data_IF_375380676544
#
_entry.id   IF_375380676544
#
_cell.length_a   1.000
_cell.length_b   1.000
_cell.length_c   1.000
_cell.angle_alpha   90.00
_cell.angle_beta   90.00
_cell.angle_gamma   90.00
#
_symmetry.space_group_name_H-M   'P 1'
#
loop_
_entity.id
_entity.type
_entity.pdbx_description
1 polymer ?
#
# COMPACT_ATOMS: atom_id res chain seq x y z
N UNK A 1 6.51 -25.57 -16.32
CA UNK A 1 4.98 -24.25 -15.99
C UNK A 1 4.90 -24.93 -14.16
N UNK A 2 5.22 -23.31 -13.86
CA UNK A 2 4.56 -23.84 -12.19
C UNK A 2 3.04 -24.15 -12.61
N UNK A 3 2.70 -25.16 -11.34
CA UNK A 3 1.35 -25.29 -11.15
C UNK A 3 0.64 -25.08 -9.64
N UNK A 4 -0.45 -24.67 -9.37
CA UNK A 4 -0.77 -24.67 -7.97
C UNK A 4 -1.34 -26.67 -7.71
N UNK A 5 -0.94 -26.71 -6.55
CA UNK A 5 -1.17 -28.26 -6.19
C UNK A 5 -2.74 -28.83 -6.27
N UNK A 6 -3.22 -29.72 -6.53
CA UNK A 6 -4.66 -30.04 -6.00
C UNK A 6 -4.69 -30.08 -4.61
N UNK A 7 -6.16 -29.45 -4.11
CA UNK A 7 -6.32 -29.28 -3.28
C UNK A 7 -6.42 -27.67 -2.51
N UNK A 8 -5.75 -27.08 -3.79
CA UNK A 8 -5.47 -25.33 -2.77
C UNK A 8 -6.37 -24.70 -3.50
N UNK A 9 -6.83 -23.85 -2.61
CA UNK A 9 -7.83 -23.22 -2.37
C UNK A 9 -7.58 -21.63 -3.25
N UNK A 10 -7.62 -21.15 -3.79
CA UNK A 10 -7.39 -19.86 -4.38
C UNK A 10 -7.98 -18.46 -3.74
N UNK A 11 -7.47 -17.28 -3.22
CA UNK A 11 -7.69 -16.38 -1.95
C UNK A 11 -8.25 -15.19 -3.45
N UNK A 12 -9.27 -14.46 -3.50
CA UNK A 12 -9.04 -13.89 -4.22
C UNK A 12 -8.44 -12.44 -3.86
N UNK A 13 -8.39 -11.43 -4.63
CA UNK A 13 -7.79 -10.26 -4.79
C UNK A 13 -6.30 -10.14 -4.18
N UNK A 14 -5.46 -11.33 -4.38
CA UNK A 14 -3.59 -11.43 -4.64
C UNK A 14 -3.27 -11.01 -6.04
N UNK A 15 -3.38 -9.86 -6.44
CA UNK A 15 -2.99 -9.06 -7.97
C UNK A 15 -2.03 -8.20 -7.35
N UNK A 16 -0.61 -8.57 -7.16
CA UNK A 16 0.82 -7.93 -7.08
C UNK A 16 0.82 -7.53 -8.83
N UNK A 17 1.46 -7.09 -9.44
CA UNK A 17 2.32 -6.74 -10.87
C UNK A 17 3.38 -8.15 -10.90
N UNK A 18 3.84 -8.83 -9.92
CA UNK A 18 4.64 -10.28 -9.87
C UNK A 18 3.84 -11.60 -9.37
N UNK A 19 2.52 -10.75 -8.68
CA UNK A 19 2.00 -12.25 -8.24
C UNK A 19 1.23 -12.92 -9.07
N UNK A 20 1.57 -14.31 -9.24
CA UNK A 20 0.79 -15.16 -10.29
C UNK A 20 -0.30 -15.48 -9.68
N UNK A 21 -0.53 -15.88 -8.32
CA UNK A 21 -1.55 -15.99 -7.46
C UNK A 21 -1.57 -16.48 -6.10
N UNK A 22 -2.66 -16.39 -5.12
CA UNK A 22 -2.42 -16.74 -3.80
C UNK A 22 -3.29 -17.86 -3.56
N UNK A 23 -2.92 -19.12 -2.57
CA UNK A 23 -3.81 -19.80 -2.24
C UNK A 23 -3.76 -20.26 -0.67
N UNK A 24 -4.75 -20.53 -0.56
CA UNK A 24 -5.10 -21.06 0.82
C UNK A 24 -5.04 -22.74 1.31
N UNK A 25 -4.11 -23.43 1.90
CA UNK A 25 -4.16 -24.56 2.10
C UNK A 25 -4.12 -25.13 3.57
N UNK A 26 -3.86 -26.46 3.27
CA UNK A 26 -3.06 -27.26 4.84
C UNK A 26 -1.89 -27.86 4.61
N UNK A 27 -1.03 -27.53 5.38
CA UNK A 27 0.53 -28.19 5.51
C UNK A 27 0.69 -28.73 7.21
N UNK A 28 1.11 -30.10 7.08
CA UNK A 28 1.67 -30.37 8.48
C UNK A 28 0.15 -29.96 9.58
N UNK A 29 -1.33 -30.41 9.09
CA UNK A 29 -2.34 -29.70 10.07
C UNK A 29 -2.19 -28.30 10.25
N UNK A 30 -1.43 -27.46 9.83
CA UNK A 30 -1.56 -26.04 10.04
C UNK A 30 -2.11 -25.36 8.50
N UNK A 31 -2.87 -23.91 8.83
CA UNK A 31 -3.41 -23.69 7.54
C UNK A 31 -2.41 -22.40 7.36
N UNK A 32 -2.07 -22.74 6.14
CA UNK A 32 -0.91 -21.41 5.50
C UNK A 32 -1.56 -20.91 3.88
N UNK A 33 -1.14 -20.41 4.07
CA UNK A 33 -0.96 -19.10 2.48
C UNK A 33 0.42 -19.57 1.75
N UNK A 34 0.11 -19.81 0.55
CA UNK A 34 0.98 -20.16 -0.56
C UNK A 34 0.95 -18.83 -1.63
N UNK A 35 1.71 -18.14 -1.90
CA UNK A 35 1.90 -17.10 -2.77
C UNK A 35 2.66 -17.02 -3.55
N UNK A 36 2.92 -17.38 -5.13
CA UNK A 36 3.05 -17.26 -6.45
C UNK A 36 3.93 -15.97 -6.82
N UNK A 37 5.55 -15.94 -6.78
CA UNK A 37 5.93 -14.78 -7.30
C UNK A 37 6.43 -14.93 -8.83
N UNK A 38 5.93 -14.16 -10.04
CA UNK A 38 6.84 -14.79 -11.51
C UNK A 38 8.16 -13.91 -11.37
N UNK A 39 8.96 -14.74 -12.14
CA UNK A 39 10.35 -13.91 -12.08
C UNK A 39 9.75 -13.06 -13.26
N UNK A 40 10.30 -11.69 -13.43
CA UNK A 40 10.04 -10.94 -14.56
C UNK A 40 10.44 -11.40 -16.14
N UNK A 41 10.29 -11.35 -17.32
CA UNK A 41 10.46 -10.99 -18.25
C UNK A 41 11.40 -10.19 -18.71
N UNK A 42 12.22 -10.33 -20.64
CA UNK A 42 12.91 -9.32 -20.63
C UNK A 42 11.29 -8.36 -21.35
N UNK A 43 10.15 -8.51 -21.47
CA UNK A 43 8.89 -8.03 -22.01
C UNK A 43 8.25 -7.11 -20.89
N UNK A 44 8.61 -7.36 -19.57
CA UNK A 44 8.49 -6.70 -18.25
C UNK A 44 8.61 -5.44 -18.30
N UNK A 45 7.94 -4.69 -17.69
CA UNK A 45 8.78 -3.13 -17.33
C UNK A 45 9.94 -3.07 -15.96
N UNK A 46 11.58 -2.15 -16.56
CA UNK A 46 12.51 -2.22 -16.05
C UNK A 46 12.32 -2.49 -13.90
N UNK A 47 11.35 -1.45 -13.99
CA UNK A 47 11.07 -1.59 -12.43
C UNK A 47 10.61 -2.24 -11.83
N UNK A 48 10.35 -3.49 -12.26
CA UNK A 48 10.33 -4.91 -11.53
C UNK A 48 11.65 -5.29 -11.12
N UNK A 49 12.98 -5.29 -12.03
CA UNK A 49 14.33 -5.60 -11.44
C UNK A 49 14.74 -4.70 -10.74
N UNK A 50 14.40 -3.25 -10.20
CA UNK A 50 14.66 -2.37 -9.68
C UNK A 50 14.56 -2.38 -7.71
N UNK A 51 15.32 -2.77 -7.56
CA UNK A 51 15.78 -2.63 -6.09
C UNK A 51 14.78 -1.81 -5.00
N UNK A 52 14.83 -0.60 -5.34
CA UNK A 52 14.16 0.73 -4.58
C UNK A 52 12.95 1.29 -5.06
N UNK A 53 12.61 0.50 -6.43
CA UNK A 53 11.51 0.89 -6.96
C UNK A 53 10.51 -0.16 -6.50
N UNK A 54 8.81 0.51 -5.84
CA UNK A 54 8.02 -0.16 -5.07
C UNK A 54 7.47 -1.12 -5.81
N UNK A 55 7.09 -1.65 -6.99
CA UNK A 55 7.31 -2.73 -8.01
C UNK A 55 8.09 -3.99 -7.92
N UNK A 56 9.61 -3.43 -7.21
CA UNK A 56 10.62 -4.90 -7.00
C UNK A 56 9.83 -5.79 -6.76
N UNK A 57 9.81 -7.43 -8.42
CA UNK A 57 9.49 -8.14 -7.96
C UNK A 57 9.23 -9.26 -6.55
N UNK A 58 10.38 -9.05 -6.35
CA UNK A 58 11.38 -10.34 -5.75
C UNK A 58 10.77 -9.82 -3.87
N UNK A 59 10.78 -8.46 -3.21
CA UNK A 59 10.94 -7.89 -2.30
C UNK A 59 10.25 -8.71 -0.81
N UNK A 60 8.87 -9.15 -1.44
CA UNK A 60 8.47 -10.01 -0.52
C UNK A 60 8.97 -11.35 -0.11
N UNK A 61 9.41 -11.80 -0.66
CA UNK A 61 10.77 -13.02 -0.60
C UNK A 61 11.97 -12.77 -0.09
N UNK A 62 12.38 -11.31 0.02
CA UNK A 62 13.35 -10.90 0.65
C UNK A 62 13.23 -10.80 2.08
N UNK A 63 11.98 -9.86 2.14
CA UNK A 63 11.38 -9.79 3.40
C UNK A 63 11.21 -11.26 3.86
N UNK A 64 10.39 -12.14 3.74
CA UNK A 64 10.07 -13.44 4.46
C UNK A 64 11.81 -14.24 4.57
N UNK A 65 12.73 -13.98 3.96
CA UNK A 65 14.32 -14.59 4.08
C UNK A 65 14.78 -13.98 4.98
N UNK A 66 14.68 -12.52 5.16
CA UNK A 66 15.74 -11.68 5.77
C UNK A 66 15.12 -11.83 7.80
N UNK A 67 14.21 -12.16 7.62
CA UNK A 67 13.09 -11.84 8.65
C UNK A 67 13.04 -10.69 9.31
N UNK A 68 13.20 -9.54 9.06
CA UNK A 68 13.39 -8.37 9.17
C UNK A 68 12.58 -7.95 9.92
N UNK A 69 11.02 -8.06 9.75
CA UNK A 69 9.83 -7.28 10.41
C UNK A 69 9.06 -8.63 11.30
N UNK A 70 10.14 -9.92 11.69
CA UNK A 70 9.60 -10.52 12.85
C UNK A 70 9.33 -10.06 14.02
N UNK A 71 10.45 -9.05 14.57
CA UNK A 71 10.12 -8.64 15.60
C UNK A 71 10.37 -7.16 15.66
N UNK A 72 10.29 -6.39 15.00
CA UNK A 72 9.50 -4.88 14.70
C UNK A 72 8.35 -4.44 15.63
N UNK A 73 8.55 -3.21 15.80
CA UNK A 73 7.66 -2.52 16.91
C UNK A 73 6.56 -2.37 16.13
N UNK A 74 5.19 -2.78 17.03
CA UNK A 74 3.91 -1.75 15.91
C UNK A 74 3.60 -2.89 14.89
N UNK A 75 4.56 -2.68 13.62
CA UNK A 75 3.40 -3.85 12.82
C UNK A 75 4.93 -5.19 12.95
N UNK A 76 4.37 -6.43 12.68
CA UNK A 76 5.05 -7.84 12.53
C UNK A 76 4.95 -8.35 11.24
N UNK A 77 5.43 -8.91 10.57
CA UNK A 77 5.56 -9.64 9.67
C UNK A 77 4.85 -11.90 10.15
N UNK A 78 4.39 -12.69 9.66
CA UNK A 78 4.15 -13.30 10.28
C UNK A 78 5.78 -14.40 10.56
N UNK A 79 5.43 -15.24 11.40
CA UNK A 79 6.88 -16.36 11.56
C UNK A 79 6.91 -17.14 10.57
N UNK A 80 7.83 -18.11 10.65
CA UNK A 80 7.65 -19.23 9.86
C UNK A 80 7.71 -19.48 8.13
N UNK A 81 8.53 -17.86 8.06
CA UNK A 81 7.84 -17.99 6.29
C UNK A 81 9.15 -18.99 5.78
N UNK A 82 8.43 -19.92 4.46
CA UNK A 82 9.57 -20.86 3.61
C UNK A 82 9.36 -20.13 2.34
N UNK A 83 10.24 -20.14 1.87
CA UNK A 83 11.11 -19.32 0.47
C UNK A 83 11.48 -20.27 -0.53
N UNK A 84 10.92 -20.80 -1.58
CA UNK A 84 11.26 -21.25 -2.71
C UNK A 84 11.62 -21.04 -4.02
N UNK A 85 12.67 -20.94 -4.34
CA UNK A 85 12.82 -20.59 -5.71
C UNK A 85 13.39 -21.16 -6.49
N UNK A 86 12.93 -21.31 -7.96
CA UNK A 86 12.96 -22.06 -9.02
C UNK A 86 13.08 -21.00 -10.70
N UNK A 87 12.93 -21.43 -11.33
CA UNK A 87 13.15 -21.05 -13.02
C UNK A 87 12.83 -20.04 -13.43
N UNK A 88 11.43 -20.56 -12.61
CA UNK A 88 9.74 -19.84 -13.01
C UNK A 88 9.65 -18.34 -11.91
N UNK A 89 10.38 -18.35 -10.95
CA UNK A 89 10.20 -17.64 -9.45
C UNK A 89 10.32 -18.04 -8.35
N UNK A 90 9.28 -17.32 -7.35
CA UNK A 90 9.44 -17.86 -6.10
C UNK A 90 8.11 -18.25 -5.30
N UNK A 91 8.17 -19.20 -4.63
CA UNK A 91 6.84 -19.69 -3.65
C UNK A 91 7.13 -19.43 -2.56
N UNK A 92 6.02 -18.70 -1.80
CA UNK A 92 6.04 -18.18 -0.40
C UNK A 92 5.46 -18.75 0.29
N UNK A 93 5.22 -19.62 1.38
CA UNK A 93 4.56 -20.56 2.12
C UNK A 93 4.50 -19.77 3.21
N UNK A 94 3.55 -19.01 4.02
CA UNK A 94 3.56 -18.43 5.62
C UNK A 94 2.28 -18.95 6.17
N UNK A 95 2.34 -18.81 7.29
CA UNK A 95 1.02 -19.33 8.29
C UNK A 95 0.56 -18.25 7.92
N UNK A 96 -1.36 -18.82 7.54
CA UNK A 96 -2.65 -18.35 7.77
C UNK A 96 -2.62 -17.45 9.11
N UNK A 97 -2.91 -16.05 8.67
CA UNK A 97 -3.30 -14.98 9.56
C UNK A 97 -4.73 -14.88 10.06
N UNK A 98 -5.24 -15.21 10.89
CA UNK A 98 -6.87 -15.15 10.99
C UNK A 98 -6.86 -13.36 11.53
N UNK A 99 -7.75 -12.99 10.99
CA UNK A 99 -8.58 -11.69 10.99
C UNK A 99 -8.90 -11.36 12.82
N UNK A 100 -8.22 -10.40 13.16
CA UNK A 100 -8.22 -9.77 14.69
C UNK A 100 -9.55 -8.74 14.93
N UNK A 101 -10.21 -8.29 13.77
CA UNK A 101 -10.88 -7.33 13.35
C UNK A 101 -10.33 -6.14 13.82
N UNK A 102 -8.84 -5.61 14.06
CA UNK A 102 -8.27 -4.63 14.64
C UNK A 102 -9.09 -3.50 13.78
N UNK A 103 -9.02 -2.33 15.20
CA UNK A 103 -9.84 -1.33 14.52
C UNK A 103 -9.07 -0.30 14.32
N UNK A 104 -9.11 1.00 13.79
CA UNK A 104 -8.31 1.40 12.54
C UNK A 104 -6.85 2.75 13.66
N UNK A 105 -7.88 2.92 14.99
CA UNK A 105 -7.00 3.79 15.97
C UNK A 105 -6.05 2.51 16.57
N UNK A 106 -6.39 1.50 16.34
CA UNK A 106 -5.07 0.11 16.84
C UNK A 106 -4.38 0.34 15.95
N UNK A 107 -4.63 -0.15 14.61
CA UNK A 107 -3.78 0.22 13.31
C UNK A 107 -2.60 0.94 12.92
N UNK A 108 -3.44 2.40 13.56
CA UNK A 108 -2.67 4.01 13.15
C UNK A 108 -1.66 3.80 14.50
N UNK A 109 -1.55 3.69 15.62
CA UNK A 109 -0.75 3.37 16.70
C UNK A 109 0.08 2.17 16.33
N UNK A 110 -0.22 1.14 15.91
CA UNK A 110 0.91 0.16 15.46
C UNK A 110 1.82 0.88 14.34
N UNK A 111 1.15 1.47 13.27
CA UNK A 111 1.94 2.11 12.64
C UNK A 111 2.73 3.51 12.43
N UNK A 112 2.36 3.80 13.93
CA UNK A 112 3.06 5.02 14.56
C UNK A 112 4.86 4.44 15.19
N UNK A 113 4.64 3.52 16.05
CA UNK A 113 5.22 2.29 16.48
C UNK A 113 6.35 2.19 15.59
N UNK A 114 5.54 1.71 14.18
CA UNK A 114 6.44 0.66 13.50
C UNK A 114 7.36 1.72 12.49
N UNK A 115 7.03 2.84 12.82
CA UNK A 115 7.80 4.22 12.14
C UNK A 115 8.88 4.46 12.68
N UNK A 116 9.13 4.35 14.43
CA UNK A 116 10.30 4.26 15.00
C UNK A 116 10.93 2.61 15.06
N UNK A 117 10.89 1.56 13.83
CA UNK A 117 11.42 0.65 13.65
C UNK A 117 12.86 1.04 13.19
N UNK A 118 14.26 0.20 13.76
CA UNK A 118 14.80 -0.14 12.79
C UNK A 118 15.53 -1.08 11.96
N UNK A 119 15.06 -0.98 10.33
CA UNK A 119 15.40 -1.81 9.61
C UNK A 119 16.67 -2.26 8.95
N UNK A 120 18.00 -1.81 9.38
CA UNK A 120 19.30 -1.70 9.09
C UNK A 120 19.78 -1.54 7.78
N UNK A 121 21.11 -1.73 7.46
CA UNK A 121 21.04 -1.42 6.17
C UNK A 121 20.73 -1.95 4.91
N UNK A 122 19.63 -2.64 4.51
CA UNK A 122 19.52 -3.39 3.71
C UNK A 122 18.62 -2.53 2.42
N UNK A 123 19.74 -3.23 0.88
CA UNK A 123 19.47 -2.24 -0.32
C UNK A 123 18.44 -2.24 -1.19
N UNK A 124 17.43 -3.39 -1.40
CA UNK A 124 15.90 -3.82 -1.18
C UNK A 124 14.76 -3.07 -1.01
N UNK A 125 14.92 -2.43 0.19
CA UNK A 125 14.25 -1.41 0.74
C UNK A 125 13.20 -0.33 0.11
N UNK A 126 12.14 -0.15 -0.51
CA UNK A 126 11.34 0.72 -1.36
C UNK A 126 11.31 2.39 -0.74
N UNK A 127 11.95 3.19 -1.78
CA UNK A 127 11.71 4.48 -1.77
C UNK A 127 10.87 5.33 -2.58
N UNK A 128 11.17 6.42 -2.29
CA UNK A 128 10.20 7.44 -3.22
C UNK A 128 8.36 7.11 -3.42
N UNK A 129 8.04 6.28 -3.21
CA UNK A 129 6.71 5.04 -3.71
C UNK A 129 5.82 6.03 -4.30
N UNK A 130 5.35 7.46 -3.69
CA UNK A 130 4.13 8.33 -4.17
C UNK A 130 4.96 8.82 -5.26
N UNK A 131 6.28 9.57 -5.55
CA UNK A 131 6.99 9.79 -6.29
C UNK A 131 6.79 8.90 -7.88
N UNK A 132 7.26 7.74 -7.41
CA UNK A 132 7.24 6.75 -8.73
C UNK A 132 5.74 6.13 -9.03
N UNK A 133 4.85 6.15 -8.01
CA UNK A 133 3.27 6.15 -8.82
C UNK A 133 3.03 7.14 -9.44
N UNK A 134 3.22 8.44 -9.03
CA UNK A 134 2.83 9.69 -9.81
C UNK A 134 3.70 9.67 -11.23
N UNK A 135 5.03 9.26 -11.27
CA UNK A 135 5.66 9.57 -12.38
C UNK A 135 5.04 7.74 -13.63
N UNK A 136 4.74 6.75 -13.36
CA UNK A 136 3.56 5.90 -13.68
C UNK A 136 2.41 6.42 -14.55
N UNK A 137 1.34 7.19 -13.29
CA UNK A 137 0.31 8.42 -14.04
C UNK A 137 0.96 8.96 -15.51
N UNK A 138 1.80 9.85 -14.84
CA UNK A 138 2.40 10.80 -15.80
C UNK A 138 2.82 10.49 -17.53
N UNK A 139 3.49 8.92 -17.58
CA UNK A 139 3.60 8.05 -18.51
C UNK A 139 2.56 8.08 -19.31
N UNK A 140 1.56 7.46 -18.78
CA UNK A 140 0.19 7.13 -19.16
C UNK A 140 -0.60 8.88 -19.15
N UNK A 141 -0.13 9.71 -19.00
CA UNK A 141 -0.90 11.06 -19.50
C UNK A 141 -1.75 11.81 -18.22
N UNK A 142 -1.56 11.13 -17.26
CA UNK A 142 -1.69 12.25 -15.95
C UNK A 142 -3.36 11.50 -15.79
N UNK A 143 -3.92 12.29 -14.77
CA UNK A 143 -5.53 11.84 -14.59
C UNK A 143 -6.65 12.40 -15.61
N UNK A 144 -6.32 11.92 -16.71
CA UNK A 144 -7.08 12.51 -17.84
C UNK A 144 -8.42 12.07 -17.39
N UNK A 145 -9.44 10.88 -16.96
CA UNK A 145 -10.74 10.38 -17.14
C UNK A 145 -10.73 11.29 -15.71
N UNK A 146 -10.11 12.40 -14.84
CA UNK A 146 -10.51 13.20 -14.00
C UNK A 146 -11.02 14.44 -14.86
N UNK A 147 -10.52 14.94 -15.38
CA UNK A 147 -10.48 16.29 -15.99
C UNK A 147 -11.82 15.81 -16.50
N UNK A 148 -12.83 15.10 -17.00
CA UNK A 148 -14.27 14.44 -17.44
C UNK A 148 -14.82 14.72 -16.40
N UNK A 149 -14.85 15.49 -15.20
CA UNK A 149 -15.46 14.82 -14.09
C UNK A 149 -15.79 16.45 -12.95
N UNK A 150 -16.01 16.57 -12.44
CA UNK A 150 -16.73 17.86 -11.51
C UNK A 150 -15.67 18.22 -10.44
N UNK A 151 -14.78 17.73 -10.55
CA UNK A 151 -13.11 17.38 -10.02
C UNK A 151 -12.16 18.10 -11.12
N UNK A 152 -11.83 18.12 -11.90
CA UNK A 152 -11.29 18.31 -13.09
C UNK A 152 -10.40 19.63 -12.54
N UNK A 153 -11.25 20.83 -12.05
CA UNK A 153 -10.04 22.32 -11.47
C UNK A 153 -9.56 21.76 -10.39
N UNK A 154 -9.68 20.70 -9.54
CA UNK A 154 -9.26 20.90 -8.24
C UNK A 154 -7.73 19.58 -8.74
N UNK A 155 -8.42 18.63 -9.41
CA UNK A 155 -7.58 17.74 -9.85
C UNK A 155 -6.22 18.28 -10.77
N UNK A 156 -6.91 19.28 -11.78
CA UNK A 156 -5.62 19.77 -12.45
C UNK A 156 -4.74 20.62 -11.45
N UNK A 157 -5.01 21.89 -10.71
CA UNK A 157 -4.31 22.22 -9.90
C UNK A 157 -3.64 21.58 -8.84
N UNK A 158 -3.64 20.20 -8.60
CA UNK A 158 -3.11 19.28 -7.70
C UNK A 158 -2.35 18.64 -8.57
N UNK A 159 -2.53 18.13 -9.87
CA UNK A 159 -1.37 17.84 -11.02
C UNK A 159 -0.53 19.00 -10.99
N UNK A 160 -0.37 19.89 -11.01
CA UNK A 160 0.41 21.29 -11.44
C UNK A 160 1.59 21.21 -10.29
N UNK A 161 0.71 21.22 -9.31
CA UNK A 161 1.17 21.03 -7.76
C UNK A 161 2.37 20.15 -7.45
N UNK A 162 2.22 19.09 -8.36
CA UNK A 162 2.83 17.63 -7.24
C UNK A 162 4.01 17.83 -7.27
N UNK A 163 5.15 18.22 -8.12
CA UNK A 163 6.38 18.11 -7.74
C UNK A 163 6.27 19.04 -6.50
N UNK A 164 6.46 20.12 -6.15
CA UNK A 164 6.05 21.02 -4.99
C UNK A 164 5.97 20.17 -3.64
N UNK A 165 5.21 19.31 -3.88
CA UNK A 165 4.30 18.91 -2.37
C UNK A 165 5.24 17.72 -2.17
N UNK A 166 5.55 16.99 -3.76
CA UNK A 166 6.63 15.76 -3.22
C UNK A 166 8.11 16.26 -2.72
N UNK A 167 8.39 17.35 -3.11
CA UNK A 167 9.82 17.52 -2.66
C UNK A 167 9.42 18.08 -1.12
N UNK A 168 8.11 18.71 -0.95
CA UNK A 168 7.75 19.14 0.31
C UNK A 168 7.89 17.79 1.40
N UNK A 169 7.25 16.47 0.63
CA UNK A 169 7.09 14.77 1.38
C UNK A 169 9.38 14.56 1.72
N UNK A 170 10.13 14.92 0.70
CA UNK A 170 11.27 15.08 1.16
C UNK A 170 11.98 14.79 2.00
N UNK A 171 11.37 16.26 1.74
CA UNK A 171 12.16 17.65 3.61
C UNK A 171 11.85 16.68 4.93
N UNK A 172 10.66 15.75 5.28
CA UNK A 172 10.28 15.40 5.68
C UNK A 172 11.06 14.01 6.35
N UNK A 173 11.02 13.34 7.94
CA UNK A 173 11.23 12.80 8.31
C UNK A 173 11.14 11.44 7.41
N UNK A 174 11.91 10.62 6.48
CA UNK A 174 12.21 9.28 6.16
C UNK A 174 11.96 7.96 7.40
N UNK A 175 11.13 7.43 7.70
CA UNK A 175 10.70 6.39 8.52
C UNK A 175 10.16 4.81 7.86
N UNK A 176 10.45 3.81 8.50
CA UNK A 176 9.70 2.60 8.12
C UNK A 176 8.16 2.63 7.62
N UNK A 177 8.00 1.88 6.27
CA UNK A 177 6.50 1.68 6.10
C UNK A 177 6.61 0.87 5.82
N UNK A 178 5.19 0.21 5.61
CA UNK A 178 4.85 -1.47 5.04
C UNK A 178 4.67 -1.30 3.55
N UNK A 179 3.79 0.05 3.39
CA UNK A 179 3.99 0.30 1.29
C UNK A 179 2.13 0.57 1.38
N UNK A 180 2.07 -0.72 1.53
CA UNK A 180 0.28 -1.13 1.51
C UNK A 180 -0.37 -1.11 2.68
N UNK A 181 -0.34 -0.29 3.93
CA UNK A 181 -1.20 -0.99 5.11
C UNK A 181 -2.80 -0.56 4.67
N UNK A 182 -3.58 -1.56 3.59
CA UNK A 182 -5.15 -1.65 3.95
C UNK A 182 -5.40 -2.29 4.91
N UNK A 183 -6.59 -2.06 5.37
CA UNK A 183 -7.30 -2.79 6.96
C UNK A 183 -6.77 -4.65 5.83
N UNK A 184 -7.42 -4.93 4.99
CA UNK A 184 -6.71 -6.60 4.50
C UNK A 184 -5.50 -6.87 4.64
N UNK A 185 -4.65 -6.33 4.67
CA UNK A 185 -3.22 -6.15 4.72
C UNK A 185 -2.48 -6.27 6.62
N UNK A 186 -2.77 -6.02 6.86
CA UNK A 186 -3.36 -5.63 8.92
C UNK A 186 -3.88 -6.73 9.54
N UNK A 187 -4.63 -8.06 9.17
CA UNK A 187 -5.39 -8.70 10.11
C UNK A 187 -5.10 -9.19 11.45
N UNK A 188 -3.95 -9.27 11.28
CA UNK A 188 -3.40 -10.23 12.97
C UNK A 188 -2.90 -9.68 14.22
N UNK A 189 -3.49 -10.07 15.06
CA UNK A 189 -2.77 -9.38 16.27
C UNK A 189 -2.68 -10.39 17.33
N UNK A 190 -1.10 -10.05 17.85
CA UNK A 190 -0.49 -10.55 19.16
C UNK A 190 -0.42 -9.78 20.45
N UNK A 191 -0.65 -9.43 21.09
CA UNK A 191 -0.63 -8.68 22.56
C UNK A 191 -1.29 -7.26 21.99
N UNK A 192 0.34 -6.60 21.87
CA UNK A 192 -0.16 -4.94 21.21
C UNK A 192 0.37 -4.88 19.60
N UNK A 193 0.69 -6.14 19.13
CA UNK A 193 1.13 -5.77 17.60
C UNK A 193 0.13 -6.51 16.86
N UNK A 194 0.31 -5.78 15.58
CA UNK A 194 -0.48 -6.09 14.30
C UNK A 194 0.57 -6.70 13.81
N UNK A 195 -0.35 -7.97 13.54
CA UNK A 195 0.30 -9.20 12.26
C UNK A 195 -0.07 -8.81 11.08
N UNK A 196 1.25 -8.04 10.66
CA UNK A 196 0.56 -7.40 9.47
C UNK A 196 1.26 -8.60 7.88
N UNK A 197 0.72 -8.40 7.04
CA UNK A 197 0.94 -9.91 5.57
C UNK A 197 0.99 -8.63 4.40
N UNK A 198 1.63 -9.42 3.52
CA UNK A 198 1.85 -8.72 1.57
C UNK A 198 3.14 -7.31 1.68
N UNK A 199 4.02 -7.56 2.66
CA UNK A 199 5.39 -6.93 2.68
C UNK A 199 5.81 -6.75 1.49
N UNK A 200 5.54 -7.07 0.13
CA UNK A 200 6.14 -6.50 -1.53
C UNK A 200 6.52 -5.04 -1.29
N UNK A 201 5.97 -4.02 -0.53
CA UNK A 201 6.24 -2.48 -0.84
C UNK A 201 7.37 -2.06 0.51
N UNK A 202 7.14 -3.02 1.50
CA UNK A 202 8.37 -2.84 2.69
C UNK A 202 9.73 -1.70 2.13
N UNK A 203 9.71 -0.40 2.99
CA UNK A 203 10.19 0.84 2.46
C UNK A 203 10.43 1.67 3.81
N UNK A 204 11.24 2.76 3.25
CA UNK A 204 11.39 3.97 3.46
C UNK A 204 10.19 5.16 2.79
N UNK A 205 9.90 5.86 3.82
CA UNK A 205 8.72 7.29 3.06
C UNK A 205 8.74 8.23 4.00
N UNK A 206 7.88 9.03 4.03
CA UNK A 206 7.66 10.55 4.68
C UNK A 206 6.85 9.86 5.89
N UNK A 207 7.08 10.30 6.77
CA UNK A 207 6.32 10.43 7.87
C UNK A 207 5.01 10.41 7.98
N UNK A 208 4.03 9.25 7.95
CA UNK A 208 2.60 10.04 8.01
C UNK A 208 2.26 9.26 6.75
N UNK A 209 2.77 9.38 5.88
CA UNK A 209 2.50 8.01 4.50
C UNK A 209 1.75 6.62 4.77
N UNK A 210 2.27 5.92 5.34
CA UNK A 210 0.85 4.93 5.81
C UNK A 210 0.10 5.03 6.18
N UNK A 211 -0.11 6.06 7.04
CA UNK A 211 -1.13 6.44 7.75
C UNK A 211 -2.37 6.77 6.56
N UNK A 212 -1.15 7.96 5.87
CA UNK A 212 -2.49 8.36 4.50
C UNK A 212 -2.78 7.50 4.10
N UNK A 213 -2.17 6.44 2.99
CA UNK A 213 -2.54 5.21 2.59
C UNK A 213 -3.83 4.67 3.23
N UNK A 214 -3.78 4.42 4.55
CA UNK A 214 -4.89 3.58 5.38
C UNK A 214 -5.91 4.30 5.55
N UNK A 215 -5.68 6.20 5.70
CA UNK A 215 -7.64 6.30 5.69
C UNK A 215 -8.30 6.09 4.41
N UNK A 216 -7.30 5.70 3.00
CA UNK A 216 -8.53 5.31 1.89
C UNK A 216 -9.66 4.59 2.01
N UNK A 217 -9.22 3.44 3.24
CA UNK A 217 -9.86 2.41 3.81
C UNK A 217 -10.69 2.64 5.18
N UNK A 218 -9.78 3.00 6.03
CA UNK A 218 -10.72 3.07 7.22
C UNK A 218 -11.65 3.48 7.58
N UNK A 219 -12.48 3.44 8.80
CA UNK A 219 -13.59 3.68 8.80
C UNK A 219 -14.02 5.47 9.67
N UNK A 220 -12.74 5.38 10.63
CA UNK A 220 -12.41 6.47 11.36
C UNK A 220 -12.07 7.80 10.59
N UNK A 221 -12.34 9.14 11.21
CA UNK A 221 -11.69 9.98 10.81
C UNK A 221 -10.26 10.32 10.35
N UNK A 222 -10.07 11.70 10.00
CA UNK A 222 -8.80 11.95 9.85
C UNK A 222 -7.74 12.18 10.95
N UNK A 223 -8.59 12.92 12.19
CA UNK A 223 -7.81 13.49 13.05
C UNK A 223 -7.80 11.98 14.63
N UNK A 224 -8.92 11.68 14.52
CA UNK A 224 -8.41 10.05 15.53
C UNK A 224 -7.04 9.30 15.04
N UNK A 225 -7.08 9.33 13.81
CA UNK A 225 -6.48 8.19 13.40
C UNK A 225 -4.85 8.86 13.38
N UNK A 226 -4.85 10.58 13.26
CA UNK A 226 -3.36 10.91 13.42
C UNK A 226 -3.19 10.97 15.02
N UNK A 227 -4.39 11.40 15.91
CA UNK A 227 -3.71 11.38 16.88
C UNK A 227 -3.21 9.58 17.68
N UNK A 228 -3.60 8.86 17.27
CA UNK A 228 -3.62 7.16 17.30
C UNK A 228 -2.40 7.28 16.49
N UNK A 229 -2.02 7.75 15.82
CA UNK A 229 -0.57 7.34 15.22
C UNK A 229 0.62 8.26 15.71
N UNK A 230 0.57 9.38 16.42
CA UNK A 230 1.56 10.34 17.46
C UNK A 230 1.46 9.76 18.21
N UNK A 231 0.22 8.81 19.11
CA UNK A 231 0.72 8.18 20.32
C UNK A 231 0.98 7.25 20.35
N UNK A 232 1.78 6.22 18.78
CA UNK A 232 2.57 5.34 18.95
C UNK A 232 3.84 6.01 18.41
N UNK A 233 3.43 6.71 17.82
CA UNK A 233 5.09 7.44 17.26
C UNK A 233 6.05 7.84 18.75
N UNK A 234 7.46 7.59 18.26
CA UNK A 234 8.44 8.01 19.03
C UNK A 234 8.27 9.49 19.10
N UNK A 235 8.49 10.24 20.29
CA UNK A 235 8.09 11.62 20.44
C UNK A 235 9.10 12.52 19.82
N UNK A 236 9.99 12.45 19.65
CA UNK A 236 11.36 12.84 19.03
C UNK A 236 11.38 12.94 17.47
N UNK A 237 10.96 11.90 16.60
CA UNK A 237 10.75 11.63 15.94
C UNK A 237 10.22 12.56 14.53
N UNK A 238 9.05 13.10 14.55
CA UNK A 238 8.31 13.88 14.06
C UNK A 238 7.30 14.62 14.78
N UNK A 239 7.20 16.23 14.63
CA UNK A 239 5.74 16.90 14.72
C UNK A 239 4.25 16.44 14.33
N UNK A 240 3.67 16.99 15.00
CA UNK A 240 1.96 16.67 14.20
C UNK A 240 1.89 17.16 13.28
N UNK A 241 2.44 18.53 12.64
CA UNK A 241 2.57 19.18 11.45
C UNK A 241 2.98 18.02 10.31
N UNK A 242 4.12 17.46 10.30
CA UNK A 242 5.09 16.76 9.34
C UNK A 242 4.11 15.70 9.62
N UNK A 243 3.62 15.07 10.53
CA UNK A 243 2.72 13.52 10.33
C UNK A 243 1.53 14.03 9.43
N UNK A 244 0.98 15.16 9.90
CA UNK A 244 -0.18 15.38 8.91
C UNK A 244 0.09 15.54 7.56
N UNK A 245 0.78 16.51 7.22
CA UNK A 245 1.45 16.60 5.70
C UNK A 245 1.53 15.41 4.81
N UNK A 246 2.36 14.56 5.56
CA UNK A 246 2.91 13.08 5.31
C UNK A 246 1.77 12.29 4.87
N UNK A 247 0.74 12.73 5.69
CA UNK A 247 -0.41 11.53 5.60
C UNK A 247 -1.24 12.48 4.27
N UNK A 248 -1.91 13.27 4.56
CA UNK A 248 -2.79 14.24 4.04
C UNK A 248 -2.34 13.76 2.26
N UNK A 249 -0.87 14.51 1.96
CA UNK A 249 -0.79 14.80 0.69
C UNK A 249 -0.66 13.20 0.17
N UNK A 250 -0.09 12.37 0.76
CA UNK A 250 0.04 10.87 0.10
C UNK A 250 -1.71 10.14 0.47
N UNK A 251 -2.48 10.27 1.11
CA UNK A 251 -3.86 10.22 1.05
C UNK A 251 -4.79 10.68 -0.83
N UNK A 252 -4.37 12.30 -1.01
CA UNK A 252 -4.77 13.39 -1.80
C UNK A 252 -4.68 12.18 -3.18
N UNK A 253 -3.29 12.42 -3.56
CA UNK A 253 -2.85 11.69 -4.64
C UNK A 253 -2.62 10.20 -4.60
N UNK A 254 -3.13 9.46 -3.95
CA UNK A 254 -3.55 8.46 -4.00
C UNK A 254 -4.55 7.57 -4.36
N UNK A 255 -5.65 8.59 -3.47
CA UNK A 255 -7.20 8.68 -3.85
C UNK A 255 -7.40 9.44 -4.98
N UNK A 256 -7.15 10.31 -6.08
CA UNK A 256 -6.95 10.67 -6.68
C UNK A 256 -6.69 9.71 -8.04
N UNK A 257 -5.55 9.39 -8.00
CA UNK A 257 -5.00 8.57 -9.17
C UNK A 257 -6.26 6.72 -9.35
N UNK A 258 -6.07 6.54 -8.27
CA UNK A 258 -7.07 5.49 -7.65
C UNK A 258 -8.49 5.86 -8.63
N UNK A 259 -9.34 6.95 -7.88
CA UNK A 259 -10.40 7.34 -9.04
C UNK A 259 -10.35 7.66 -10.37
N UNK A 260 -9.24 7.99 -10.92
CA UNK A 260 -8.61 7.88 -11.99
C UNK A 260 -8.95 6.61 -13.09
N UNK A 261 -7.78 5.99 -12.39
CA UNK A 261 -7.65 5.04 -13.07
C UNK A 261 -8.95 3.84 -12.75
N UNK A 262 -9.85 3.74 -11.82
CA UNK A 262 -11.35 3.34 -11.67
C UNK A 262 -12.19 3.57 -12.65
N UNK A 263 -12.25 4.86 -13.08
CA UNK A 263 -12.92 5.79 -14.13
C UNK A 263 -12.57 5.14 -15.69
N UNK A 264 -11.08 5.46 -15.46
CA UNK A 264 -10.63 4.78 -16.95
C UNK A 264 -11.55 3.42 -17.23
N UNK A 265 -11.16 2.73 -16.61
CA UNK A 265 -11.99 0.90 -16.89
C UNK A 265 -13.12 1.34 -17.63
N UNK A 266 -13.63 1.99 -16.98
CA UNK A 266 -15.56 2.11 -17.38
C UNK A 266 -15.79 3.05 -18.85
N UNK A 267 -14.67 3.79 -18.60
CA UNK A 267 -14.77 5.01 -19.85
C UNK A 267 -15.10 4.20 -21.34
N UNK A 268 -14.36 3.47 -21.59
CA UNK A 268 -15.08 2.76 -22.84
C UNK A 268 -15.90 2.33 -23.19
N UNK A 269 -16.74 1.96 -22.00
CA UNK A 269 -17.89 1.21 -22.57
C UNK A 269 -19.35 2.49 -23.11
N UNK A 270 -20.26 1.63 -23.39
CA UNK A 270 -21.06 2.36 -23.78
C UNK A 270 -22.33 3.29 -22.43
N UNK A 271 -22.96 4.38 -22.93
CA UNK A 271 -23.11 5.08 -22.11
C UNK A 271 -23.13 6.11 -21.40
N UNK A 272 -23.51 7.22 -20.47
CA UNK A 272 -22.60 8.52 -19.90
C UNK A 272 -21.77 8.31 -18.48
N UNK A 273 -20.56 9.31 -18.98
CA UNK A 273 -19.80 8.73 -17.57
C UNK A 273 -20.40 9.11 -16.37
N UNK A 274 -21.46 9.48 -15.87
CA UNK A 274 -22.45 9.93 -14.96
C UNK A 274 -23.09 8.65 -14.44
N UNK A 275 -23.27 7.48 -15.70
CA UNK A 275 -24.36 6.55 -15.05
C UNK A 275 -22.82 5.54 -14.56
N UNK A 276 -21.78 5.35 -14.89
CA UNK A 276 -20.84 4.34 -14.78
C UNK A 276 -20.27 4.99 -13.29
N UNK A 277 -20.45 5.96 -12.48
CA UNK A 277 -19.98 6.47 -11.32
C UNK A 277 -20.70 5.33 -10.02
N UNK A 278 -22.03 4.58 -10.66
CA UNK A 278 -22.86 3.75 -9.97
C UNK A 278 -22.29 2.19 -9.99
N UNK A 279 -21.02 2.19 -10.87
CA UNK A 279 -20.25 0.68 -11.53
C UNK A 279 -19.84 0.05 -10.20
N UNK A 280 -20.24 -1.18 -9.87
CA UNK A 280 -19.36 -1.83 -9.02
C UNK A 280 -17.68 -1.65 -8.39
N UNK A 281 -17.46 -2.05 -9.52
CA UNK A 281 -16.25 -1.83 -9.75
C UNK A 281 -15.31 -0.16 -9.47
N UNK A 282 -16.57 1.07 -9.76
CA UNK A 282 -15.61 2.25 -9.72
C UNK A 282 -16.37 2.98 -7.89
N UNK A 283 -17.34 2.47 -8.12
CA UNK A 283 -18.34 3.03 -6.52
C UNK A 283 -17.26 3.27 -5.33
N UNK A 284 -16.79 2.15 -5.31
CA UNK A 284 -15.81 2.22 -4.14
C UNK A 284 -14.87 3.41 -3.99
N UNK A 285 -14.23 3.52 -4.70
CA UNK A 285 -13.07 4.32 -5.39
C UNK A 285 -13.58 5.76 -5.53
N UNK A 286 -14.92 6.05 -5.71
CA UNK A 286 -15.48 7.39 -5.40
C UNK A 286 -16.34 7.50 -3.83
N UNK A 287 -16.35 6.67 -3.22
CA UNK A 287 -16.76 6.62 -2.64
C UNK A 287 -15.46 7.31 -1.43
N UNK A 288 -14.23 6.25 -1.63
CA UNK A 288 -13.14 6.74 -0.73
C UNK A 288 -12.36 8.20 -1.46
N UNK A 289 -12.98 8.77 -2.57
CA UNK A 289 -12.44 10.40 -2.91
C UNK A 289 -12.98 11.61 -2.25
N UNK A 290 -14.68 11.03 -2.07
CA UNK A 290 -15.64 11.87 -1.26
C UNK A 290 -15.39 12.05 0.23
N UNK A 291 -15.07 10.90 0.92
CA UNK A 291 -14.46 11.16 2.09
C UNK A 291 -13.03 11.85 2.17
N UNK A 292 -12.41 11.90 1.09
CA UNK A 292 -11.08 12.61 1.42
C UNK A 292 -11.22 14.46 1.14
N UNK A 293 -12.42 14.68 0.86
CA UNK A 293 -12.74 16.23 0.02
C UNK A 293 -12.35 16.87 1.33
N UNK A 294 -12.17 16.90 2.65
CA UNK A 294 -11.86 18.00 3.59
C UNK A 294 -10.25 17.77 3.31
N UNK A 295 -9.22 16.67 3.42
CA UNK A 295 -7.92 16.43 3.14
C UNK A 295 -7.58 17.35 1.73
N UNK A 296 -8.26 17.15 0.45
CA UNK A 296 -7.95 18.07 -0.91
C UNK A 296 -7.90 19.51 -0.35
N UNK A 297 -9.06 19.85 0.02
CA UNK A 297 -9.27 21.43 0.41
C UNK A 297 -8.30 21.88 1.22
N UNK A 298 -7.58 21.01 2.38
CA UNK A 298 -6.62 21.64 3.35
C UNK A 298 -5.31 21.82 1.95
N UNK A 299 -5.04 21.23 1.01
CA UNK A 299 -3.75 21.06 0.12
C UNK A 299 -4.06 22.05 -0.96
N UNK A 300 -5.45 22.86 -1.02
CA UNK A 300 -5.59 23.75 -2.38
C UNK A 300 -5.35 25.30 -1.77
N UNK A 301 -5.08 25.55 -0.24
CA UNK A 301 -4.15 26.90 0.24
C UNK A 301 -2.99 26.97 0.04
#
# INVERSE_FOLDING_TARGET
MWEPQPGWHAVPGGSGMSTVGVWRTVLDDRPVVVKRLGAPSEHDPAELGDRRHFAYWRRAADVASSGLVTATPGLRGPLDAVVEEDVDGITLIMDWVEDAANSGLFAANAMGRFAGADLGPVTWLARDQLRDRLARVERRGGWRTLHRTTVADVADHLWRRRHSLLDALDELTQVPQHGDPVPANLPGREGDEVIAIDWGMLGHGPVGADLGYYLLSAREDFEPLVDSYLMGLPAQLASREEVELGARVTAVYTVLTRADWALARVAGGEGALAAKYRHPSVAPYLRALQRQFPQIEALLD
#
